data_IF_335473213620
#
_entry.id   IF_335473213620
#
_cell.length_a   1.000
_cell.length_b   1.000
_cell.length_c   1.000
_cell.angle_alpha   90.00
_cell.angle_beta   90.00
_cell.angle_gamma   90.00
#
_symmetry.space_group_name_H-M   'P 1'
#
loop_
_entity.id
_entity.type
_entity.pdbx_description
1 polymer ?
#
# COMPACT_ATOMS: atom_id res chain seq x y z
N UNK A 1 17.53 -0.10 -9.36
CA UNK A 1 16.09 -0.49 -9.54
C UNK A 1 15.51 0.92 -9.17
N UNK A 2 14.10 1.44 -10.61
CA UNK A 2 14.03 2.03 -10.18
C UNK A 2 12.14 2.60 -9.41
N UNK A 3 11.64 3.27 -9.46
CA UNK A 3 10.06 3.28 -8.23
C UNK A 3 9.81 2.18 -9.04
N UNK A 4 8.85 2.93 -10.07
CA UNK A 4 8.08 1.76 -10.83
C UNK A 4 8.53 0.48 -11.20
N UNK A 5 9.30 0.65 -11.42
CA UNK A 5 9.86 -1.49 -11.32
C UNK A 5 9.84 -1.98 -9.77
N UNK A 6 10.08 -1.43 -8.93
CA UNK A 6 10.38 -1.70 -7.58
C UNK A 6 8.54 -1.82 -7.44
N UNK A 7 7.44 -0.90 -7.46
CA UNK A 7 5.89 -0.98 -7.40
C UNK A 7 6.00 -1.81 -8.27
N UNK A 8 5.70 -2.34 -9.75
CA UNK A 8 5.93 -3.13 -10.05
C UNK A 8 5.84 -4.90 -9.47
N UNK A 9 7.04 -4.92 -9.35
CA UNK A 9 7.46 -6.49 -8.38
C UNK A 9 6.16 -6.28 -7.41
N UNK A 10 6.52 -5.43 -6.46
CA UNK A 10 5.70 -5.63 -5.24
C UNK A 10 4.39 -5.93 -5.51
N UNK A 11 3.73 -5.28 -6.71
CA UNK A 11 1.96 -5.99 -6.95
C UNK A 11 2.12 -6.95 -7.68
N UNK A 12 3.08 -7.70 -8.34
CA UNK A 12 3.38 -9.05 -9.41
C UNK A 12 3.27 -9.58 -8.23
N UNK A 13 3.92 -9.48 -6.59
CA UNK A 13 4.29 -10.40 -5.37
C UNK A 13 3.02 -10.37 -4.54
N UNK A 14 2.07 -9.57 -4.43
CA UNK A 14 1.15 -9.84 -3.72
C UNK A 14 -0.14 -10.29 -5.08
N UNK A 15 -0.06 -10.39 -6.02
CA UNK A 15 -0.80 -11.22 -7.31
C UNK A 15 -0.39 -12.46 -7.27
N UNK A 16 0.94 -12.69 -7.11
CA UNK A 16 1.09 -14.59 -7.18
C UNK A 16 0.61 -14.94 -5.72
N UNK A 17 0.78 -14.57 -4.83
CA UNK A 17 -0.37 -15.22 -3.23
C UNK A 17 -1.30 -14.71 -3.59
N UNK A 18 -2.34 -14.38 -3.79
CA UNK A 18 -3.96 -14.62 -4.41
C UNK A 18 -4.32 -16.35 -4.45
N UNK A 19 -5.18 -17.25 -3.57
CA UNK A 19 -4.96 -18.40 -3.85
C UNK A 19 -6.81 -18.14 -4.23
N UNK A 20 -7.14 -19.53 -4.83
CA UNK A 20 -8.46 -19.49 -5.62
C UNK A 20 -9.20 -19.58 -4.48
N UNK A 21 -8.87 -20.49 -3.19
CA UNK A 21 -9.62 -20.73 -2.32
C UNK A 21 -9.71 -20.09 -1.29
N UNK A 22 -9.19 -18.66 -1.04
CA UNK A 22 -9.31 -18.01 -0.28
C UNK A 22 -9.98 -16.43 -0.27
N UNK A 23 -11.12 -16.42 -0.61
CA UNK A 23 -11.81 -15.03 -0.95
C UNK A 23 -11.43 -13.74 -0.27
N UNK A 24 -11.21 -14.02 1.03
CA UNK A 24 -11.03 -13.07 2.44
C UNK A 24 -10.22 -12.41 1.96
N UNK A 25 -8.80 -13.22 1.85
CA UNK A 25 -7.30 -12.64 1.79
C UNK A 25 -6.94 -12.19 0.31
N UNK A 26 -7.81 -12.34 -0.94
CA UNK A 26 -7.82 -12.01 -1.99
C UNK A 26 -8.63 -10.68 -2.08
N UNK A 27 -9.88 -10.51 -1.41
CA UNK A 27 -10.14 -9.13 -1.11
C UNK A 27 -9.59 -8.30 -0.82
N UNK A 28 -8.41 -8.39 0.67
CA UNK A 28 -7.86 -7.57 1.21
C UNK A 28 -6.39 -7.36 -0.01
N UNK A 29 -5.94 -8.33 -0.25
CA UNK A 29 -5.17 -7.62 -1.47
C UNK A 29 -5.24 -7.53 -2.77
N UNK A 30 -6.62 -7.46 -3.06
CA UNK A 30 -6.79 -6.85 -3.88
C UNK A 30 -7.24 -5.36 -3.27
N UNK A 31 -7.51 -4.82 -3.11
CA UNK A 31 -7.37 -3.72 -2.01
C UNK A 31 -6.31 -3.01 -1.72
N UNK A 32 -5.19 -3.67 -1.21
CA UNK A 32 -3.90 -3.22 -1.12
C UNK A 32 -3.33 -2.99 -2.38
N UNK A 33 -3.50 -4.06 -3.75
CA UNK A 33 -2.91 -3.58 -4.81
C UNK A 33 -3.63 -2.21 -5.60
N UNK A 34 -4.79 -2.10 -5.38
CA UNK A 34 -5.68 -0.89 -6.21
C UNK A 34 -5.74 0.25 -5.35
N UNK A 35 -5.16 0.75 -3.95
CA UNK A 35 -4.84 1.46 -2.96
C UNK A 35 -3.47 2.07 -4.05
N UNK A 36 -2.69 1.11 -3.84
CA UNK A 36 -1.14 1.58 -4.71
C UNK A 36 -1.26 2.02 -5.94
N UNK A 37 -2.63 1.49 -6.75
CA UNK A 37 -1.94 1.42 -8.80
C UNK A 37 -2.67 3.23 -8.42
N UNK A 38 -3.98 3.73 -7.43
CA UNK A 38 -4.72 4.84 -7.43
C UNK A 38 -4.00 5.97 -6.48
N UNK A 39 -2.57 5.71 -5.99
CA UNK A 39 -1.82 6.76 -5.15
C UNK A 39 -0.84 7.71 -5.81
N UNK A 40 -0.80 8.96 -4.90
CA UNK A 40 0.00 9.45 -5.57
C UNK A 40 1.55 8.93 -5.24
N UNK A 41 2.83 9.30 -5.73
CA UNK A 41 4.57 9.02 -6.45
C UNK A 41 5.08 9.85 -5.60
N UNK A 42 4.50 10.93 -4.72
CA UNK A 42 5.51 11.86 -3.90
C UNK A 42 5.31 11.79 -2.87
N UNK A 43 5.98 11.58 -1.79
CA UNK A 43 6.51 11.16 -0.51
C UNK A 43 4.99 12.50 0.59
N UNK A 44 4.98 13.67 0.03
CA UNK A 44 4.15 14.96 0.58
C UNK A 44 2.68 14.62 0.41
N UNK A 45 2.39 14.16 -0.84
CA UNK A 45 0.79 13.60 -1.11
C UNK A 45 0.86 12.13 -0.04
N UNK A 46 1.68 11.40 -0.36
CA UNK A 46 1.65 9.56 0.66
C UNK A 46 1.39 10.42 2.09
N UNK A 47 1.99 11.14 2.74
CA UNK A 47 1.89 11.73 4.35
C UNK A 47 0.42 12.05 4.00
N UNK A 48 0.19 13.52 3.66
CA UNK A 48 -1.19 13.90 4.07
C UNK A 48 -2.58 12.90 3.77
N UNK A 49 -2.17 11.62 2.40
CA UNK A 49 -3.32 10.76 2.84
C UNK A 49 -3.04 9.92 3.48
N UNK A 50 -1.89 9.42 4.11
CA UNK A 50 -1.66 8.43 5.13
C UNK A 50 -2.58 9.35 6.66
N UNK A 51 -2.38 10.20 6.66
CA UNK A 51 -2.80 11.23 7.73
C UNK A 51 -4.02 11.31 7.64
N UNK A 52 -4.88 11.58 6.68
CA UNK A 52 -6.54 11.62 6.28
C UNK A 52 -6.54 9.98 6.82
N UNK A 53 -6.39 9.36 6.22
CA UNK A 53 -6.97 7.62 6.84
C UNK A 53 -6.52 7.65 8.26
N UNK A 54 -5.69 7.68 9.09
CA UNK A 54 -5.55 7.19 10.01
C UNK A 54 -6.75 8.36 11.08
N UNK A 55 -6.79 9.21 10.45
CA UNK A 55 -8.40 9.93 11.02
C UNK A 55 -9.32 9.33 10.71
N UNK A 56 -9.76 8.65 9.83
CA UNK A 56 -11.23 7.91 9.27
C UNK A 56 -10.73 6.93 10.17
N UNK A 57 -10.21 5.96 10.17
CA UNK A 57 -9.70 4.92 10.86
C UNK A 57 -10.12 4.68 12.74
N UNK A 58 -9.41 6.12 13.54
CA UNK A 58 -10.15 6.56 14.35
C UNK A 58 -11.14 7.04 14.81
N UNK A 59 -12.14 7.80 13.36
CA UNK A 59 -13.64 7.81 13.53
C UNK A 59 -14.30 6.72 13.40
N UNK A 60 -13.73 5.83 13.03
CA UNK A 60 -14.71 4.30 12.44
C UNK A 60 -15.25 3.56 13.82
N UNK A 61 -16.59 3.23 13.55
CA UNK A 61 -17.73 2.58 14.53
C UNK A 61 -17.79 1.45 14.08
N UNK A 62 -17.26 1.16 12.87
CA UNK A 62 -17.23 -0.15 12.29
C UNK A 62 -16.05 -0.68 12.34
N UNK A 63 -16.26 -2.45 12.60
CA UNK A 63 -15.09 -3.30 12.59
C UNK A 63 -14.08 -2.93 11.09
N UNK A 64 -15.17 -3.70 10.05
CA UNK A 64 -15.33 -4.04 8.79
C UNK A 64 -14.37 -2.61 8.43
N UNK A 65 -15.15 -1.22 8.57
CA UNK A 65 -14.33 -0.20 7.73
C UNK A 65 -12.87 0.04 8.62
N UNK A 66 -12.77 -0.03 9.62
CA UNK A 66 -11.63 0.32 10.32
C UNK A 66 -10.29 -1.33 10.07
N UNK A 67 -10.84 -2.33 9.46
CA UNK A 67 -10.11 -3.38 8.61
C UNK A 67 -9.73 -3.15 6.94
N UNK A 68 -11.11 -2.35 6.44
CA UNK A 68 -10.88 -1.87 4.77
C UNK A 68 -9.70 -0.94 5.26
N UNK A 69 -9.59 0.40 5.90
CA UNK A 69 -8.81 1.24 6.41
C UNK A 69 -7.19 0.80 6.48
N UNK A 70 -7.03 -0.05 7.57
CA UNK A 70 -5.91 -0.71 7.81
C UNK A 70 -5.06 -0.88 6.68
N UNK A 71 -5.79 -2.37 5.86
CA UNK A 71 -5.05 -2.24 4.84
C UNK A 71 -4.83 -1.45 3.76
N UNK A 72 -5.67 -0.05 3.44
CA UNK A 72 -5.42 0.79 2.69
C UNK A 72 -4.15 1.97 3.24
N UNK A 73 -4.17 1.75 4.67
CA UNK A 73 -2.91 2.20 5.40
C UNK A 73 -1.73 1.79 5.51
N UNK A 74 -1.71 0.08 5.25
CA UNK A 74 -0.48 -0.13 5.27
C UNK A 74 0.29 -0.63 3.27
N UNK A 75 -0.59 -0.53 2.92
CA UNK A 75 -0.65 -0.14 1.35
C UNK A 75 0.24 1.17 0.82
N UNK A 76 -0.24 1.97 1.64
CA UNK A 76 -0.27 3.59 1.27
C UNK A 76 1.48 3.87 2.32
N UNK A 77 1.58 3.50 3.15
CA UNK A 77 2.63 3.53 4.30
C UNK A 77 4.14 2.54 3.17
N UNK A 78 3.78 1.60 2.88
CA UNK A 78 4.79 0.63 2.10
C UNK A 78 5.26 1.55 0.91
N UNK A 79 4.43 2.03 -0.19
CA UNK A 79 4.43 2.99 -0.64
C UNK A 79 5.23 4.10 -0.56
N UNK A 80 4.88 4.91 0.55
CA UNK A 80 5.79 5.88 0.94
C UNK A 80 7.60 5.52 1.61
N UNK A 81 7.07 4.00 1.77
CA UNK A 81 8.96 3.93 1.83
C UNK A 81 9.52 3.67 0.93
N UNK A 82 9.17 3.43 -0.02
CA UNK A 82 9.52 3.13 -1.83
C UNK A 82 9.94 4.42 -1.83
N UNK A 83 9.25 5.57 -1.85
CA UNK A 83 9.26 6.71 -2.81
C UNK A 83 10.58 7.50 -1.40
N UNK A 84 10.66 7.45 -0.53
CA UNK A 84 11.33 8.17 0.77
C UNK A 84 12.91 7.62 0.00
N UNK A 85 12.44 6.14 0.80
CA UNK A 85 14.21 5.39 -0.01
C UNK A 85 14.67 5.98 -1.73
N UNK A 86 14.11 6.44 -2.64
CA UNK A 86 14.18 6.72 -4.10
C UNK A 86 14.42 7.92 -3.59
N UNK A 87 13.99 8.86 -3.28
CA UNK A 87 13.93 10.12 -2.83
C UNK A 87 15.69 10.76 -1.93
N UNK A 88 16.18 9.63 -1.29
CA UNK A 88 16.86 9.61 -0.26
C UNK A 88 18.12 8.91 -1.12
N UNK A 89 17.95 8.34 -2.41
CA UNK A 89 18.78 7.68 -2.99
C UNK A 89 19.21 6.22 -2.37
N UNK A 90 18.63 6.02 -1.71
CA UNK A 90 18.23 4.77 -0.96
C UNK A 90 18.17 3.75 -1.58
N UNK A 91 18.78 2.09 -2.00
CA UNK A 91 18.04 0.61 -2.25
C UNK A 91 16.73 1.26 -2.11
N UNK A 92 15.88 0.85 -3.14
CA UNK A 92 14.31 0.03 -2.89
C UNK A 92 14.01 -1.20 -2.95
N UNK A 93 14.99 -2.06 -3.42
CA UNK A 93 15.17 -3.23 -3.34
C UNK A 93 14.12 -4.33 -2.17
N UNK A 94 14.80 -4.25 -1.15
CA UNK A 94 14.11 -4.38 -0.12
C UNK A 94 12.79 -4.18 -0.02
N UNK A 95 11.89 -2.98 -0.37
CA UNK A 95 10.60 -2.74 -0.42
C UNK A 95 9.61 -3.35 -1.15
N UNK A 96 10.51 -4.03 -2.39
CA UNK A 96 9.52 -5.03 -3.29
C UNK A 96 8.72 -6.10 -2.99
N UNK A 97 9.80 -6.84 -1.81
CA UNK A 97 9.18 -8.23 -1.24
C UNK A 97 8.22 -8.71 -0.03
#
# INVERSE_FOLDING_TARGET
MNLEEAIKIHLDNKRTRMNSKASIINRSTELHIRTIEGAPRDSKSLEMRIAQKKREKQRSASFEIADKISVELEALERLLAMVRAREEGRPIDGYAY
#
